data_IF_132812815624
#
_entry.id   IF_132812815624
#
_cell.length_a   1.000
_cell.length_b   1.000
_cell.length_c   1.000
_cell.angle_alpha   90.00
_cell.angle_beta   90.00
_cell.angle_gamma   90.00
#
_symmetry.space_group_name_H-M   'P 1'
#
loop_
_entity.id
_entity.type
_entity.pdbx_description
1 polymer ?
#
# COMPACT_ATOMS: atom_id res chain seq x y z
N UNK A 1 -25.22 -24.53 5.67
CA UNK A 1 -24.00 -23.62 6.18
C UNK A 1 -22.73 -23.05 4.99
N UNK A 2 -23.12 -21.84 4.84
CA UNK A 2 -22.61 -21.16 3.70
C UNK A 2 -21.06 -20.74 4.24
N UNK A 3 -19.98 -21.50 4.40
CA UNK A 3 -18.56 -20.89 4.33
C UNK A 3 -18.23 -19.44 3.76
N UNK A 4 -17.94 -18.84 4.16
CA UNK A 4 -17.53 -17.10 3.44
C UNK A 4 -16.60 -17.50 2.96
N UNK A 5 -16.37 -16.51 1.77
CA UNK A 5 -15.06 -16.50 0.95
C UNK A 5 -14.32 -15.82 1.80
N UNK A 6 -12.89 -16.22 2.13
CA UNK A 6 -12.07 -15.61 3.19
C UNK A 6 -11.61 -14.56 1.77
N UNK A 7 -12.02 -13.39 1.65
CA UNK A 7 -10.88 -12.72 0.85
C UNK A 7 -9.94 -12.51 1.13
N UNK A 8 -8.97 -12.94 0.75
CA UNK A 8 -7.67 -12.36 0.34
C UNK A 8 -7.77 -11.87 -0.67
N UNK A 9 -8.15 -10.52 -0.46
CA UNK A 9 -8.42 -9.63 -1.39
C UNK A 9 -7.25 -8.70 -1.81
N UNK A 10 -6.65 -9.74 -2.96
CA UNK A 10 -5.32 -9.67 -3.75
C UNK A 10 -5.76 -8.45 -4.53
N UNK A 11 -6.19 -7.37 -3.83
CA UNK A 11 -6.48 -5.98 -4.33
C UNK A 11 -5.42 -5.20 -5.11
N UNK A 12 -5.29 -5.76 -6.16
CA UNK A 12 -3.63 -5.20 -6.94
C UNK A 12 -3.87 -3.51 -6.35
N UNK A 13 -3.25 -2.73 -6.18
CA UNK A 13 -3.59 -1.02 -5.43
C UNK A 13 -3.16 -0.39 -7.12
N UNK A 14 -3.52 0.27 -7.23
CA UNK A 14 -3.83 1.05 -8.57
C UNK A 14 -3.00 2.70 -8.35
N UNK A 15 -2.76 3.25 -9.20
CA UNK A 15 -2.27 4.87 -9.23
C UNK A 15 -3.13 5.72 -9.12
N UNK A 16 -3.16 6.50 -8.19
CA UNK A 16 -4.54 7.29 -7.85
C UNK A 16 -5.42 6.84 -6.35
N UNK A 17 -4.65 5.31 -5.71
CA UNK A 17 -5.57 4.90 -4.86
C UNK A 17 -5.00 5.70 -3.56
N UNK A 18 -6.28 5.87 -2.80
CA UNK A 18 -5.44 6.26 -1.41
C UNK A 18 -5.50 5.33 -0.33
N UNK A 19 -4.90 5.42 0.05
CA UNK A 19 -4.03 3.88 1.10
C UNK A 19 -3.71 4.56 2.40
N UNK A 20 -3.97 3.30 3.28
CA UNK A 20 -3.28 3.30 4.52
C UNK A 20 -1.63 2.74 4.74
N UNK A 21 -1.11 3.32 5.17
CA UNK A 21 0.14 3.10 5.20
C UNK A 21 0.32 2.31 6.71
N UNK A 22 0.93 1.26 6.91
CA UNK A 22 1.18 1.49 8.77
C UNK A 22 2.25 1.45 9.25
N UNK A 23 2.93 2.32 9.40
CA UNK A 23 4.81 2.38 10.07
C UNK A 23 4.77 2.00 11.77
N UNK A 24 4.58 0.86 12.34
CA UNK A 24 4.96 0.34 13.54
C UNK A 24 3.44 0.67 14.27
N UNK A 25 3.35 1.84 15.12
CA UNK A 25 2.04 1.77 15.80
C UNK A 25 1.02 3.17 15.05
N UNK A 26 1.99 3.69 13.79
CA UNK A 26 1.23 4.45 13.45
C UNK A 26 0.94 4.55 12.26
N UNK A 27 -0.27 5.47 11.70
CA UNK A 27 -1.11 5.31 10.09
C UNK A 27 -1.42 6.27 9.40
N UNK A 28 -0.51 6.10 8.30
CA UNK A 28 -0.47 7.21 7.48
C UNK A 28 -1.07 7.20 6.13
N UNK A 29 -1.44 8.14 5.93
CA UNK A 29 -2.63 8.30 4.71
C UNK A 29 -1.22 8.61 3.36
N UNK A 30 -1.88 8.05 2.74
CA UNK A 30 -1.19 8.06 1.28
C UNK A 30 -1.77 8.08 0.20
N UNK A 31 -1.53 8.66 -0.80
CA UNK A 31 -1.90 8.14 -2.10
C UNK A 31 -0.89 7.72 -3.12
N UNK A 32 -1.17 6.92 -3.90
CA UNK A 32 0.11 5.68 -4.80
C UNK A 32 -0.15 6.63 -6.38
N UNK A 33 1.14 7.09 -5.96
CA UNK A 33 1.54 7.72 -7.12
C UNK A 33 2.42 7.08 -8.48
N UNK A 34 2.84 6.12 -8.25
CA UNK A 34 3.80 5.25 -9.33
C UNK A 34 3.28 3.81 -8.53
N UNK A 35 2.87 2.61 -9.75
CA UNK A 35 3.04 1.15 -9.98
C UNK A 35 4.35 1.18 -10.28
N UNK A 36 5.54 0.37 -9.51
CA UNK A 36 6.72 -0.52 -10.47
C UNK A 36 6.18 -1.66 -10.52
N UNK A 37 5.12 -2.44 -10.41
CA UNK A 37 5.10 -3.65 -10.90
C UNK A 37 5.22 -4.61 -9.59
N UNK A 38 5.66 -6.14 -10.13
CA UNK A 38 5.66 -7.21 -9.43
C UNK A 38 7.35 -7.65 -9.53
N UNK A 39 7.58 -7.01 -8.38
CA UNK A 39 9.57 -7.54 -8.34
C UNK A 39 9.36 -8.15 -7.31
N UNK A 40 10.24 -9.57 -7.41
CA UNK A 40 10.64 -10.56 -6.83
C UNK A 40 10.29 -11.72 -7.00
N UNK A 41 10.36 -12.95 -6.48
CA UNK A 41 9.64 -14.45 -6.53
C UNK A 41 8.21 -14.37 -5.89
N UNK A 42 7.56 -14.56 -6.26
CA UNK A 42 6.32 -14.87 -6.14
C UNK A 42 5.12 -13.20 -6.80
N UNK A 43 6.04 -12.49 -7.28
CA UNK A 43 4.60 -11.23 -8.09
C UNK A 43 4.50 -10.21 -7.18
N UNK A 44 5.31 -9.88 -6.20
CA UNK A 44 4.58 -8.73 -4.83
C UNK A 44 4.72 -7.89 -5.47
N UNK A 45 3.56 -7.04 -5.62
CA UNK A 45 3.63 -5.58 -6.46
C UNK A 45 3.95 -4.67 -5.10
N UNK A 46 4.80 -3.71 -5.74
CA UNK A 46 5.17 -2.06 -5.07
C UNK A 46 4.76 -1.13 -5.68
N UNK A 47 4.24 -0.45 -4.97
CA UNK A 47 3.80 0.81 -5.30
C UNK A 47 5.06 1.77 -4.81
N UNK A 48 5.02 2.77 -5.63
CA UNK A 48 5.20 4.24 -4.81
C UNK A 48 4.13 5.47 -4.38
N UNK A 49 4.27 5.21 -2.84
CA UNK A 49 3.28 6.19 -2.26
C UNK A 49 3.51 7.68 -1.59
N UNK A 50 2.86 8.65 -1.90
CA UNK A 50 3.02 9.75 -1.27
C UNK A 50 2.04 10.42 -0.20
N UNK A 51 2.65 10.67 1.17
CA UNK A 51 1.83 10.75 2.35
C UNK A 51 0.93 12.30 2.03
N UNK A 52 -0.30 12.29 2.20
CA UNK A 52 -1.30 13.46 2.46
C UNK A 52 -0.58 14.32 3.35
N UNK A 53 -0.09 13.51 4.49
CA UNK A 53 -0.43 14.35 5.97
C UNK A 53 1.43 14.04 6.52
N UNK A 54 2.30 15.04 5.65
CA UNK A 54 3.63 14.27 6.51
C UNK A 54 3.63 14.63 7.82
N UNK A 55 4.00 14.41 8.83
CA UNK A 55 4.57 14.39 9.90
C UNK A 55 5.90 15.05 9.76
N UNK A 56 6.55 16.29 10.77
CA UNK A 56 8.00 16.64 10.52
C UNK A 56 9.05 15.75 10.67
N UNK A 57 9.60 15.38 9.44
CA UNK A 57 11.02 14.68 9.20
C UNK A 57 10.34 13.28 8.74
N UNK A 58 9.29 13.12 7.72
CA UNK A 58 8.89 11.67 7.47
C UNK A 58 9.10 12.06 6.00
N UNK A 59 9.80 11.50 5.14
CA UNK A 59 10.12 11.16 3.89
C UNK A 59 8.41 11.43 2.93
N UNK A 60 7.70 12.66 2.20
CA UNK A 60 6.98 12.81 1.54
C UNK A 60 6.13 11.30 0.85
N UNK A 61 7.36 10.84 0.06
CA UNK A 61 7.09 9.84 -0.95
C UNK A 61 8.67 8.62 -0.50
N UNK A 62 7.67 7.52 -0.75
CA UNK A 62 8.49 6.15 -0.25
C UNK A 62 7.91 4.49 -0.87
N UNK A 63 8.74 3.44 -1.05
CA UNK A 63 7.75 2.80 -1.88
C UNK A 63 7.05 1.49 -0.79
N UNK A 64 6.27 1.19 -1.34
CA UNK A 64 5.59 -0.40 -0.04
C UNK A 64 5.28 -1.38 -1.24
N UNK A 65 4.95 -2.33 -0.57
CA UNK A 65 4.44 -3.73 -1.34
C UNK A 65 2.89 -3.36 -0.94
N UNK A 66 2.41 -3.36 -2.03
CA UNK A 66 0.64 -3.43 -2.15
C UNK A 66 0.15 -3.94 -1.28
N UNK A 67 0.91 -6.00 -0.93
CA UNK A 67 0.08 -6.25 0.72
C UNK A 67 0.02 -6.00 2.04
N UNK A 68 1.13 -4.72 2.27
CA UNK A 68 1.80 -4.10 3.57
C UNK A 68 0.76 -2.82 3.41
N UNK A 69 -0.32 -2.44 2.47
CA UNK A 69 -1.90 -1.37 2.68
C UNK A 69 -3.15 -2.12 2.63
N UNK A 70 -3.26 -1.03 3.20
CA UNK A 70 -5.03 -1.33 3.94
C UNK A 70 -5.77 -0.70 3.36
#
# INVERSE_FOLDING_TARGET
>A
MIQLPNHKSSTLVQVGDRVLVRFGTRSIRAEVIEDLGGIGVGGRQIVRVKALEPTDGEREEFEVAADELN
#
